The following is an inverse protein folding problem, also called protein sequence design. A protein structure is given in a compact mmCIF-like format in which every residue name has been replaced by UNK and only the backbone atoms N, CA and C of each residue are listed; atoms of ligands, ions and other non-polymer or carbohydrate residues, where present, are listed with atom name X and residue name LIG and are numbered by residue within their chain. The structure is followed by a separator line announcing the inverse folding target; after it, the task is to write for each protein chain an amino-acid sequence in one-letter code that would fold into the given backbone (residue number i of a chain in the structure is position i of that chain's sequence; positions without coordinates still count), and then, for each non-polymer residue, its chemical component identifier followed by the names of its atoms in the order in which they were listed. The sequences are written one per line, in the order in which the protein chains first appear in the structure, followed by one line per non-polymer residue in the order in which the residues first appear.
data_IF_017833949102
#
_entry.id   IF_017833949102
#
_cell.length_a   1.000
_cell.length_b   1.000
_cell.length_c   1.000
_cell.angle_alpha   90.00
_cell.angle_beta   90.00
_cell.angle_gamma   90.00
#
_symmetry.space_group_name_H-M   'P 1'
#
loop_
_entity.id
_entity.type
_entity.pdbx_description
1 polymer ?
#
# COMPACT_ATOMS: atom_id res chain seq x y z
N UNK A 1 -6.37 -29.18 -11.61
CA UNK A 1 -6.09 -27.70 -10.51
C UNK A 1 -4.55 -27.36 -11.03
N UNK A 2 -4.40 -25.91 -10.59
CA UNK A 2 -3.35 -25.74 -11.52
C UNK A 2 -2.47 -25.75 -9.82
N UNK A 3 -1.17 -25.91 -10.37
CA UNK A 3 -0.21 -25.97 -8.78
C UNK A 3 -0.16 -24.52 -8.11
N UNK A 4 -0.74 -24.20 -7.71
CA UNK A 4 -0.47 -23.09 -6.53
C UNK A 4 0.87 -21.88 -6.44
N UNK A 5 1.54 -23.04 -6.07
CA UNK A 5 3.64 -22.90 -6.12
C UNK A 5 4.07 -22.94 -7.60
N UNK A 6 3.03 -22.46 -8.82
CA UNK A 6 4.03 -22.21 -9.65
C UNK A 6 3.88 -20.77 -10.21
N UNK A 7 4.91 -20.38 -10.26
CA UNK A 7 5.16 -18.83 -10.94
C UNK A 7 5.21 -18.31 -12.37
N UNK A 8 4.83 -17.47 -12.74
CA UNK A 8 4.43 -17.21 -14.30
C UNK A 8 5.73 -16.07 -14.17
N UNK A 9 7.05 -16.14 -15.01
CA UNK A 9 7.87 -15.61 -15.35
C UNK A 9 7.34 -13.95 -15.53
N UNK A 10 8.29 -13.13 -15.29
CA UNK A 10 8.42 -11.77 -15.38
C UNK A 10 9.71 -10.81 -15.31
N UNK A 11 9.59 -9.93 -16.82
CA UNK A 11 10.97 -9.31 -17.02
C UNK A 11 10.88 -8.01 -16.32
N UNK A 12 11.77 -7.43 -15.39
CA UNK A 12 11.78 -6.53 -15.09
C UNK A 12 12.26 -5.28 -16.14
N UNK A 13 11.26 -4.18 -16.59
CA UNK A 13 11.35 -3.77 -17.83
C UNK A 13 11.87 -2.35 -17.50
N UNK A 14 11.98 -1.71 -16.03
CA UNK A 14 12.23 -0.43 -15.82
C UNK A 14 12.45 -0.50 -14.11
N UNK A 15 13.44 0.28 -13.51
CA UNK A 15 13.46 0.32 -12.28
C UNK A 15 13.92 1.83 -11.81
N UNK A 16 12.64 2.11 -10.93
CA UNK A 16 13.20 4.07 -10.77
C UNK A 16 13.79 3.83 -9.03
N UNK A 17 14.69 4.65 -8.65
CA UNK A 17 14.90 4.48 -7.10
C UNK A 17 13.65 5.46 -6.77
N UNK A 18 13.07 5.26 -6.15
CA UNK A 18 12.03 6.18 -5.08
C UNK A 18 12.74 7.39 -4.02
N UNK A 19 13.70 6.27 -3.31
CA UNK A 19 14.38 6.94 -1.61
C UNK A 19 15.92 6.08 -1.90
N UNK A 20 16.62 6.45 -0.89
CA UNK A 20 17.93 5.59 -0.75
C UNK A 20 17.72 4.33 -0.02
N UNK A 21 16.62 3.89 0.15
CA UNK A 21 16.47 2.26 0.51
C UNK A 21 14.90 1.82 -0.35
N UNK A 22 14.43 2.21 -1.58
CA UNK A 22 13.32 2.49 -1.41
C UNK A 22 13.66 1.99 -2.98
N UNK A 23 13.30 1.15 -3.95
CA UNK A 23 12.99 0.88 -5.89
C UNK A 23 11.27 0.94 -6.15
N UNK A 24 11.07 1.06 -7.18
CA UNK A 24 10.11 0.71 -8.23
C UNK A 24 10.47 0.17 -9.26
N UNK A 25 10.00 -1.13 -9.23
CA UNK A 25 10.49 -2.15 -9.87
C UNK A 25 8.97 -2.51 -11.18
N UNK A 26 9.27 -2.02 -12.43
CA UNK A 26 7.94 -2.10 -13.41
C UNK A 26 8.47 -3.61 -14.34
N UNK A 27 7.46 -4.79 -13.69
CA UNK A 27 7.06 -6.20 -14.34
C UNK A 27 6.27 -6.29 -15.47
N UNK A 28 7.10 -6.84 -16.47
CA UNK A 28 5.94 -7.63 -17.56
C UNK A 28 6.06 -9.49 -17.91
N UNK A 29 4.80 -9.31 -17.01
CA UNK A 29 4.52 -10.99 -16.81
C UNK A 29 4.28 -11.44 -17.97
N UNK A 30 5.13 -13.19 -18.54
CA UNK A 30 5.03 -13.63 -19.87
C UNK A 30 3.03 -13.54 -20.40
N UNK A 31 2.26 -13.59 -19.62
CA UNK A 31 0.72 -13.51 -18.88
C UNK A 31 0.16 -11.98 -18.16
N UNK A 32 -0.67 -11.88 -19.04
CA UNK A 32 -1.03 -10.51 -18.71
C UNK A 32 -1.41 -10.85 -17.26
N UNK A 33 -1.73 -10.12 -16.19
CA UNK A 33 -2.29 -10.38 -14.66
C UNK A 33 -3.23 -9.84 -14.33
N UNK A 34 -4.38 -9.79 -14.10
CA UNK A 34 -5.44 -9.02 -13.25
C UNK A 34 -5.57 -8.67 -11.98
N UNK A 35 -5.33 -7.75 -10.95
CA UNK A 35 -5.37 -7.73 -9.61
C UNK A 35 -6.55 -6.69 -8.96
N UNK A 36 -6.91 -6.54 -8.03
CA UNK A 36 -7.70 -5.41 -7.00
C UNK A 36 -6.86 -5.16 -6.16
N UNK A 37 -7.10 -3.78 -6.16
CA UNK A 37 -6.37 -3.00 -4.91
C UNK A 37 -5.87 -3.23 -3.85
N UNK A 38 -5.41 -3.76 -3.27
CA UNK A 38 -5.02 -4.48 -2.02
C UNK A 38 -4.88 -5.07 -2.07
N UNK A 39 -4.72 -6.12 -2.92
CA UNK A 39 -4.08 -8.04 -3.45
C UNK A 39 -2.97 -7.64 -3.47
N UNK A 40 -2.15 -8.74 -3.08
CA UNK A 40 -0.57 -8.67 -3.02
C UNK A 40 -0.22 -9.95 -4.02
N UNK A 41 0.95 -10.00 -4.39
CA UNK A 41 1.41 -10.95 -5.17
C UNK A 41 2.79 -11.82 -4.09
N UNK A 42 3.30 -13.11 -4.76
CA UNK A 42 4.51 -13.11 -3.98
C UNK A 42 5.18 -13.23 -5.21
N UNK A 43 6.40 -11.92 -5.06
CA UNK A 43 7.24 -12.43 -5.84
C UNK A 43 8.43 -12.98 -5.55
N UNK A 44 9.11 -13.77 -6.26
CA UNK A 44 10.12 -14.67 -6.39
C UNK A 44 11.76 -14.29 -6.92
N UNK A 45 12.70 -14.57 -6.42
CA UNK A 45 14.08 -14.47 -6.69
C UNK A 45 14.72 -15.74 -6.87
N UNK A 46 14.55 -16.15 -8.39
CA UNK A 46 15.32 -17.98 -8.31
C UNK A 46 16.36 -18.35 -8.07
N UNK A 47 16.21 -19.32 -6.95
CA UNK A 47 17.61 -19.68 -5.59
C UNK A 47 17.21 -19.26 -4.54
N UNK A 48 16.71 -18.26 -4.86
CA UNK A 48 16.81 -17.66 -3.07
C UNK A 48 15.32 -17.50 -2.63
N UNK A 49 14.33 -17.30 -2.58
CA UNK A 49 12.69 -17.08 -1.94
C UNK A 49 11.54 -15.91 -2.40
N UNK A 50 10.89 -16.00 -2.16
CA UNK A 50 10.09 -14.93 -2.57
C UNK A 50 9.47 -14.45 -0.87
N UNK A 51 8.72 -13.23 -1.37
CA UNK A 51 8.36 -12.13 -0.41
C UNK A 51 6.65 -11.17 -0.97
N UNK A 52 5.90 -10.72 -0.32
CA UNK A 52 4.86 -10.56 -0.24
C UNK A 52 4.82 -8.92 -0.70
N UNK A 53 4.31 -8.77 -1.89
CA UNK A 53 4.20 -7.31 -2.38
C UNK A 53 2.57 -6.80 -3.17
N UNK A 54 2.13 -5.67 -2.32
CA UNK A 54 1.03 -5.22 -2.84
C UNK A 54 1.31 -4.71 -4.06
N UNK A 55 0.90 -4.68 -5.49
CA UNK A 55 1.11 -3.57 -6.58
C UNK A 55 0.81 -2.30 -6.09
N UNK A 56 1.39 -1.67 -7.04
CA UNK A 56 1.64 -0.33 -6.99
C UNK A 56 0.85 0.56 -8.08
N UNK A 57 0.73 -0.27 -8.86
CA UNK A 57 0.32 0.30 -10.56
C UNK A 57 -1.15 0.14 -10.22
N UNK A 58 -1.75 0.76 -11.29
CA UNK A 58 -3.26 0.46 -11.14
C UNK A 58 -3.87 -0.43 -12.37
N UNK A 59 -4.55 -0.75 -11.13
CA UNK A 59 -5.59 -2.30 -11.98
C UNK A 59 -6.20 -2.19 -13.20
N UNK A 60 -6.20 -1.49 -13.69
CA UNK A 60 -6.65 -1.21 -15.48
C UNK A 60 -5.49 -1.33 -16.35
N UNK A 61 -4.53 -1.83 -15.86
CA UNK A 61 -3.20 -2.15 -16.59
C UNK A 61 -2.92 -3.34 -16.29
N UNK A 62 -3.31 -4.30 -17.16
CA UNK A 62 -2.73 -5.67 -16.83
C UNK A 62 -1.38 -6.68 -17.68
N UNK A 63 -1.27 -5.52 -18.76
CA UNK A 63 0.29 -6.05 -19.33
C UNK A 63 1.69 -6.23 -18.63
N UNK A 64 1.66 -4.80 -17.55
CA UNK A 64 2.71 -4.94 -16.79
C UNK A 64 1.99 -4.78 -15.23
N UNK A 65 3.08 -4.54 -14.45
CA UNK A 65 2.39 -4.06 -12.78
C UNK A 65 3.66 -3.54 -12.14
N UNK A 66 3.43 -2.22 -11.47
CA UNK A 66 4.79 -2.06 -10.29
C UNK A 66 4.73 -2.53 -9.22
N UNK A 67 5.38 -2.98 -8.44
CA UNK A 67 5.98 -3.26 -6.82
C UNK A 67 7.23 -2.16 -6.52
N UNK A 68 6.79 -1.55 -5.79
CA UNK A 68 7.34 -0.63 -4.83
C UNK A 68 8.26 -1.75 -3.64
N UNK A 69 9.62 -1.45 -3.55
CA UNK A 69 9.75 -2.28 -2.36
C UNK A 69 10.93 -1.77 -1.91
N UNK A 70 11.42 -1.83 0.12
CA UNK A 70 11.64 -1.29 0.39
C UNK A 70 13.20 -2.74 1.08
N UNK A 71 14.58 -2.26 0.72
CA UNK A 71 15.51 -2.70 1.06
C UNK A 71 15.27 -3.18 2.82
N UNK A 72 15.01 -4.19 2.69
CA UNK A 72 14.75 -4.63 4.36
C UNK A 72 15.55 -6.33 4.82
N UNK A 73 15.70 -6.83 3.32
CA UNK A 73 16.15 -9.02 3.91
C UNK A 73 17.06 -9.01 3.02
N UNK A 74 16.88 -10.49 2.82
CA UNK A 74 17.77 -11.25 1.70
C UNK A 74 17.16 -11.06 0.76
N UNK A 75 15.77 -11.58 0.21
CA UNK A 75 14.75 -11.53 -1.28
C UNK A 75 15.24 -9.89 -1.76
N UNK A 76 14.31 -9.01 -0.86
CA UNK A 76 14.78 -7.98 -0.97
C UNK A 76 15.93 -7.05 -1.68
N UNK A 77 17.24 -7.56 -0.80
CA UNK A 77 18.44 -6.67 -1.04
C UNK A 77 18.73 -7.60 -2.80
N UNK A 78 18.57 -9.04 -2.73
CA UNK A 78 18.69 -9.27 -3.81
C UNK A 78 17.98 -8.64 -5.09
N UNK A 79 17.00 -7.90 -5.24
CA UNK A 79 15.86 -7.54 -6.04
C UNK A 79 16.73 -6.24 -6.47
N UNK A 80 17.08 -5.31 -5.35
CA UNK A 80 17.76 -4.72 -5.12
C UNK A 80 19.34 -4.31 -6.54
N UNK A 81 19.33 -5.19 -6.53
CA UNK A 81 21.01 -5.73 -6.75
C UNK A 81 20.39 -6.19 -8.55
N UNK A 82 19.31 -6.42 -8.46
CA UNK A 82 19.25 -6.67 -10.10
C UNK A 82 18.58 -5.27 -11.12
N UNK A 83 18.87 -6.21 -12.40
CA UNK A 83 18.53 -4.62 -13.51
C UNK A 83 17.98 -4.87 -14.20
N UNK A 84 17.66 -3.91 -15.35
CA UNK A 84 16.56 -3.95 -16.28
C UNK A 84 16.61 -5.61 -17.10
N UNK A 85 16.06 -5.95 -17.47
CA UNK A 85 15.82 -7.27 -18.35
C UNK A 85 15.99 -8.58 -17.80
N UNK A 86 16.31 -8.57 -16.19
CA UNK A 86 16.43 -9.75 -15.07
C UNK A 86 15.01 -10.43 -15.01
N UNK A 87 15.17 -11.53 -14.94
CA UNK A 87 13.57 -12.02 -14.88
C UNK A 87 13.43 -12.68 -13.15
N UNK A 88 12.02 -12.36 -12.56
CA UNK A 88 11.52 -12.55 -11.70
C UNK A 88 10.64 -13.33 -12.09
N UNK A 89 9.67 -14.15 -11.08
CA UNK A 89 8.54 -15.01 -10.74
C UNK A 89 7.45 -14.46 -10.08
N UNK A 90 5.95 -14.60 -10.42
CA UNK A 90 5.64 -13.87 -9.51
C UNK A 90 4.29 -14.89 -9.74
N UNK A 91 3.75 -15.37 -8.52
CA UNK A 91 2.41 -15.93 -8.03
C UNK A 91 1.17 -15.03 -7.29
N UNK A 92 0.07 -15.28 -7.80
CA UNK A 92 -0.71 -14.83 -7.25
C UNK A 92 -2.14 -13.92 -8.46
N UNK A 93 -2.63 -12.95 -8.09
CA UNK A 93 -2.64 -12.40 -7.18
C UNK A 93 -3.92 -12.94 -5.79
N UNK A 94 -3.30 -12.50 -4.69
CA UNK A 94 -3.70 -13.63 -3.67
C UNK A 94 -4.40 -12.14 -2.31
N UNK A 95 -5.28 -12.52 -1.53
CA UNK A 95 -5.58 -11.68 -0.17
C UNK A 95 -7.11 -11.21 -1.14
N UNK A 96 -7.58 -10.57 0.33
CA UNK A 96 -8.55 -9.48 -0.39
C UNK A 96 -8.39 -8.35 -0.49
N UNK A 97 -8.84 -7.28 -1.32
CA UNK A 97 -8.07 -6.05 -1.32
C UNK A 97 -8.92 -4.83 -0.46
N UNK A 98 -9.18 -3.71 -1.47
CA UNK A 98 -9.98 -2.42 -0.86
C UNK A 98 -11.44 -2.87 -1.43
N UNK A 99 -12.65 -2.69 -0.59
CA UNK A 99 -14.40 -2.71 -0.88
C UNK A 99 -14.63 -1.69 -1.96
N UNK A 100 -14.51 -1.36 -2.75
CA UNK A 100 -14.66 0.16 -3.41
C UNK A 100 -16.02 0.32 -3.58
N UNK A 101 -16.77 -1.24 -4.15
CA UNK A 101 -18.09 -0.36 -3.62
C UNK A 101 -18.79 0.12 -2.03
N UNK A 102 -18.03 -0.72 -1.30
CA UNK A 102 -18.50 -0.55 -0.05
C UNK A 102 -18.06 1.36 -0.06
N UNK A 103 -17.53 1.64 -0.62
CA UNK A 103 -16.77 3.54 -0.29
C UNK A 103 -17.42 4.01 -1.48
N UNK A 104 -18.32 3.59 -2.38
CA UNK A 104 -18.90 4.52 -3.49
C UNK A 104 -19.75 5.58 -2.31
N UNK A 105 -19.85 6.93 -3.10
CA UNK A 105 -20.58 7.77 -2.53
C UNK A 105 -20.23 8.48 -0.97
N UNK A 106 -18.76 8.22 -0.85
CA UNK A 106 -18.41 8.05 0.41
C UNK A 106 -17.16 9.16 0.04
N UNK A 107 -17.17 9.97 1.34
CA UNK A 107 -16.12 10.74 1.40
C UNK A 107 -14.34 9.36 1.76
N UNK A 108 -12.99 9.66 1.14
CA UNK A 108 -12.18 8.46 1.56
C UNK A 108 -11.01 9.43 2.09
N UNK A 109 -10.78 9.35 3.48
CA UNK A 109 -9.34 9.83 3.74
C UNK A 109 -8.72 8.53 3.85
N UNK A 110 -7.49 8.53 3.16
CA UNK A 110 -6.34 7.80 2.55
C UNK A 110 -5.10 8.42 3.48
N UNK A 111 -4.36 7.92 4.36
CA UNK A 111 -3.34 8.20 5.30
C UNK A 111 -1.92 7.01 5.49
N UNK A 112 -1.00 7.65 4.70
CA UNK A 112 0.14 6.73 4.45
C UNK A 112 1.35 7.50 5.16
N UNK A 113 2.15 5.73 5.27
CA UNK A 113 3.82 6.35 5.74
C UNK A 113 4.50 5.52 5.01
N UNK A 114 5.89 6.53 4.85
CA UNK A 114 6.77 5.86 4.01
C UNK A 114 6.63 5.00 2.82
N UNK A 115 6.69 3.81 2.66
CA UNK A 115 6.62 2.58 1.57
C UNK A 115 5.31 2.25 2.02
N UNK A 116 4.64 3.06 2.57
CA UNK A 116 2.99 2.38 2.50
C UNK A 116 1.85 3.04 1.80
N UNK A 117 2.82 3.98 1.19
CA UNK A 117 1.98 4.60 0.06
C UNK A 117 1.95 3.78 -0.94
N UNK A 118 2.74 2.96 -0.92
CA UNK A 118 2.84 2.04 -2.46
C UNK A 118 1.96 1.32 -2.58
N UNK A 119 0.85 0.37 -1.48
CA UNK A 119 0.07 -0.33 -1.65
C UNK A 119 -1.53 0.52 -2.19
N UNK A 120 -1.22 1.84 -1.10
CA UNK A 120 -2.31 2.67 -1.26
C UNK A 120 -2.28 3.51 -2.52
N UNK A 121 -1.28 3.12 -3.26
CA UNK A 121 -1.12 4.33 -4.64
C UNK A 121 -2.14 3.59 -5.96
N UNK A 122 -2.62 2.17 -5.78
CA UNK A 122 -2.91 1.14 -6.91
C UNK A 122 -4.54 1.39 -6.29
N UNK A 123 -4.74 1.86 -4.86
CA UNK A 123 -6.38 2.59 -4.57
C UNK A 123 -6.65 3.98 -4.75
N UNK A 124 -5.67 4.42 -4.91
CA UNK A 124 -5.84 6.06 -5.62
C UNK A 124 -5.87 6.53 -7.14
N UNK A 125 -5.14 5.08 -7.63
CA UNK A 125 -5.43 5.50 -9.22
C UNK A 125 -6.78 4.88 -9.45
N UNK A 126 -7.80 3.66 -8.62
CA UNK A 126 -9.28 3.92 -8.92
C UNK A 126 -10.27 4.65 -8.70
N UNK A 127 -10.01 5.29 -7.26
CA UNK A 127 -10.89 6.38 -7.22
C UNK A 127 -10.74 7.57 -7.90
N UNK A 128 -9.46 7.84 -8.74
CA UNK A 128 -9.56 8.95 -8.86
C UNK A 128 -9.59 8.32 -10.69
N UNK A 129 -10.02 7.42 -10.93
CA UNK A 129 -10.21 7.18 -12.63
C UNK A 129 -11.79 6.84 -12.50
N UNK A 130 -12.27 7.14 -11.40
CA UNK A 130 -14.18 7.16 -11.70
C UNK A 130 -14.54 8.33 -9.94
N UNK A 131 -13.99 9.41 -10.09
CA UNK A 131 -14.20 10.44 -9.77
C UNK A 131 -15.64 10.85 -8.97
N UNK A 132 -16.74 10.78 -10.07
CA UNK A 132 -18.09 11.12 -9.91
C UNK A 132 -18.87 9.48 -9.08
N UNK A 133 -18.16 8.71 -8.96
CA UNK A 133 -18.41 7.23 -7.75
C UNK A 133 -18.30 7.19 -6.51
N UNK A 134 -17.15 8.83 -5.96
CA UNK A 134 -16.88 9.03 -4.44
C UNK A 134 -16.93 10.42 -4.32
N UNK A 135 -16.99 10.34 -2.62
CA UNK A 135 -16.77 11.95 -2.34
C UNK A 135 -15.35 12.45 -3.05
N UNK A 136 -15.64 13.33 -1.42
CA UNK A 136 -13.90 13.68 -1.89
C UNK A 136 -12.87 12.69 -1.54
N UNK A 137 -11.78 12.81 -2.06
CA UNK A 137 -10.28 11.91 -1.77
C UNK A 137 -9.47 12.89 -1.11
N UNK A 138 -9.09 12.45 0.06
CA UNK A 138 -7.86 13.30 0.87
C UNK A 138 -6.69 12.38 0.97
N UNK A 139 -5.61 12.30 1.14
CA UNK A 139 -4.61 12.35 0.81
C UNK A 139 -3.63 12.53 1.89
N UNK A 140 -3.11 12.07 3.07
CA UNK A 140 -2.39 12.31 4.04
C UNK A 140 -1.25 11.30 4.00
N UNK A 141 -0.03 12.41 4.11
CA UNK A 141 1.80 11.14 3.72
C UNK A 141 2.25 12.03 4.19
N UNK A 142 2.67 10.64 5.50
CA UNK A 142 4.22 11.28 6.33
C UNK A 142 5.43 10.00 5.68
N UNK A 143 6.68 10.85 5.42
CA UNK A 143 7.74 10.58 5.40
C UNK A 143 8.79 10.85 6.45
N UNK A 144 9.92 10.27 6.55
CA UNK A 144 10.65 10.52 7.60
C UNK A 144 11.68 11.62 7.12
N UNK A 145 12.09 11.82 5.76
CA UNK A 145 12.76 12.85 5.49
C UNK A 145 12.27 13.48 3.93
N UNK A 146 12.50 14.85 3.53
CA UNK A 146 12.28 15.14 2.12
C UNK A 146 12.51 14.22 1.30
N UNK A 147 13.63 13.69 1.52
CA UNK A 147 14.83 12.74 0.70
C UNK A 147 14.06 10.80 0.04
N UNK A 148 13.04 10.83 1.41
CA UNK A 148 12.43 9.40 1.88
C UNK A 148 11.06 9.38 1.25
N UNK A 149 10.69 10.64 0.90
CA UNK A 149 9.12 10.95 -0.32
C UNK A 149 9.21 9.99 -1.39
N UNK A 150 8.59 8.83 -1.44
CA UNK A 150 8.22 8.26 -2.91
C UNK A 150 7.14 9.21 -3.75
N UNK A 151 7.61 8.36 -4.97
CA UNK A 151 6.89 9.13 -5.73
C UNK A 151 6.77 10.35 -6.55
N UNK A 152 7.72 11.32 -5.95
CA UNK A 152 7.85 12.64 -6.02
C UNK A 152 7.14 13.69 -6.90
N UNK A 153 7.52 13.03 -8.31
CA UNK A 153 6.86 13.31 -9.89
C UNK A 153 4.77 13.21 -9.77
N UNK A 154 4.73 12.39 -9.19
CA UNK A 154 3.78 11.83 -8.78
C UNK A 154 2.48 12.55 -7.65
N UNK A 155 3.12 13.04 -6.57
CA UNK A 155 2.55 13.93 -5.45
C UNK A 155 2.58 15.29 -5.59
N UNK A 156 4.02 15.53 -6.72
CA UNK A 156 3.65 17.42 -7.19
C UNK A 156 2.10 17.46 -8.34
N UNK A 157 1.99 16.38 -9.14
CA UNK A 157 0.75 16.33 -9.95
C UNK A 157 -0.49 16.27 -8.83
N UNK A 158 -0.72 15.28 -8.20
CA UNK A 158 -1.62 15.22 -7.20
C UNK A 158 -1.37 16.61 -6.33
N UNK A 159 -0.95 17.16 -5.76
CA UNK A 159 -0.82 18.78 -4.73
C UNK A 159 -1.03 19.91 -5.50
N UNK A 160 -1.21 19.26 -7.27
CA UNK A 160 -0.95 20.64 -8.01
C UNK A 160 -2.34 21.56 -8.19
N UNK A 161 -3.69 20.93 -7.45
CA UNK A 161 -4.86 21.61 -7.55
C UNK A 161 -5.23 21.27 -8.55
N UNK A 162 -4.90 20.77 -9.52
CA UNK A 162 -5.65 20.27 -10.80
C UNK A 162 -6.21 18.70 -10.81
N UNK A 163 -5.78 17.93 -9.64
CA UNK A 163 -6.18 16.97 -9.07
C UNK A 163 -7.51 16.74 -8.33
N UNK A 164 -7.98 15.75 -8.18
CA UNK A 164 -9.33 15.01 -7.08
C UNK A 164 -8.38 14.73 -6.15
N UNK A 165 -7.43 14.85 -5.44
CA UNK A 165 -6.64 14.41 -4.58
C UNK A 165 -6.45 15.67 -3.65
N UNK A 166 -7.32 15.55 -2.86
CA UNK A 166 -6.79 16.66 -1.82
C UNK A 166 -5.50 16.42 -0.96
N UNK A 167 -4.56 16.35 -1.10
CA UNK A 167 -2.72 16.40 -0.73
C UNK A 167 -2.38 17.28 0.81
N UNK A 168 -1.77 16.42 1.32
CA UNK A 168 -1.51 17.61 2.34
C UNK A 168 -0.13 16.16 2.84
N UNK A 169 1.11 16.65 2.60
CA UNK A 169 2.67 16.01 3.29
C UNK A 169 3.12 16.37 4.97
N UNK A 170 3.72 15.31 5.33
CA UNK A 170 4.47 15.84 6.40
C UNK A 170 5.80 15.32 6.35
N UNK A 171 7.23 15.38 6.82
CA UNK A 171 8.31 14.92 7.29
C UNK A 171 8.71 14.75 8.73
N UNK A 172 9.07 13.38 9.31
CA UNK A 172 9.61 14.07 10.27
C UNK A 172 10.39 14.86 10.93
N UNK A 173 11.31 15.13 9.87
CA UNK A 173 12.76 15.57 9.90
C UNK A 173 12.62 16.65 8.18
N UNK A 174 12.52 18.16 8.65
CA UNK A 174 12.58 18.63 7.22
C UNK A 174 14.12 19.05 7.14
N UNK A 175 14.82 19.13 5.86
CA UNK A 175 15.93 19.73 5.64
C UNK A 175 16.04 21.83 5.23
N UNK A 176 16.80 22.60 4.67
CA UNK A 176 16.74 23.60 4.88
C UNK A 176 15.77 23.86 3.34
N UNK A 177 15.34 23.21 2.23
CA UNK A 177 14.69 23.47 1.48
C UNK A 177 13.26 23.15 1.38
N UNK A 178 13.17 22.48 2.61
CA UNK A 178 11.67 21.77 3.00
C UNK A 178 10.64 22.62 3.32
N UNK A 179 9.33 23.21 2.78
CA UNK A 179 8.43 23.97 3.15
C UNK A 179 7.27 23.73 3.90
N UNK A 180 7.18 22.49 3.42
CA UNK A 180 6.06 21.65 4.04
C UNK A 180 6.09 21.73 5.89
N UNK A 181 4.74 20.64 5.96
CA UNK A 181 4.44 20.53 7.48
C UNK A 181 5.50 19.76 7.45
N UNK A 182 6.02 19.67 9.28
CA UNK A 182 7.09 18.91 10.12
C UNK A 182 6.43 18.20 10.85
N UNK A 183 6.67 17.22 11.60
CA UNK A 183 6.06 16.32 12.30
C UNK A 183 5.65 14.89 11.82
N UNK A 184 5.03 14.09 12.93
CA UNK A 184 3.94 12.88 12.05
C UNK A 184 3.08 13.14 11.60
N UNK A 185 2.61 11.97 10.70
CA UNK A 185 1.46 12.02 9.77
C UNK A 185 0.28 12.42 10.67
N UNK A 186 0.09 11.84 12.07
CA UNK A 186 -1.41 12.24 12.73
C UNK A 186 -1.84 13.38 13.15
N UNK A 187 -0.32 14.38 12.72
CA UNK A 187 -0.50 15.87 13.15
C UNK A 187 -1.53 16.59 11.90
N UNK A 188 -1.91 15.49 10.86
CA UNK A 188 -2.39 16.07 9.85
C UNK A 188 -4.01 16.12 10.22
N UNK A 189 -3.88 15.21 11.07
CA UNK A 189 -5.39 14.54 11.35
C UNK A 189 -6.31 15.66 12.40
N UNK A 190 -5.78 16.39 12.61
CA UNK A 190 -6.27 17.45 13.64
C UNK A 190 -7.87 18.61 13.15
N UNK A 191 -7.99 18.87 11.62
CA UNK A 191 -8.49 19.75 10.53
C UNK A 191 -8.74 18.69 9.32
N UNK A 192 -9.89 17.80 9.78
CA UNK A 192 -10.08 16.64 8.65
C UNK A 192 -11.47 17.56 8.14
N UNK A 193 -10.98 17.59 6.67
CA UNK A 193 -11.93 18.08 5.95
C UNK A 193 -13.16 17.05 5.06
N UNK A 194 -13.58 15.93 5.38
CA UNK A 194 -14.14 15.04 5.03
C UNK A 194 -15.35 14.72 5.81
N UNK A 195 -16.22 14.27 5.28
CA UNK A 195 -17.56 13.86 5.98
C UNK A 195 -17.37 12.55 6.34
N UNK A 196 -17.12 12.95 8.02
CA UNK A 196 -16.28 11.92 9.28
C UNK A 196 -17.28 10.95 9.47
N UNK A 197 -18.97 11.07 9.49
CA UNK A 197 -19.83 10.00 9.56
C UNK A 197 -20.10 9.55 8.82
N UNK A 198 -19.83 9.92 7.61
CA UNK A 198 -20.32 9.00 6.27
C UNK A 198 -19.11 8.50 5.36
N UNK A 199 -17.89 8.83 5.63
CA UNK A 199 -16.38 8.87 4.97
C UNK A 199 -15.85 7.56 5.78
N UNK A 200 -15.05 7.39 5.14
CA UNK A 200 -14.03 6.44 5.33
C UNK A 200 -12.76 6.18 5.41
N UNK A 201 -11.69 5.92 5.89
CA UNK A 201 -10.65 6.20 6.34
C UNK A 201 -9.89 4.41 6.29
N UNK A 202 -8.48 4.90 5.25
CA UNK A 202 -8.00 3.98 4.35
C UNK A 202 -6.28 4.37 5.32
N UNK A 203 -6.00 3.18 5.81
CA UNK A 203 -4.78 3.17 6.92
C UNK A 203 -3.40 2.19 6.29
N UNK A 204 -2.34 2.83 5.76
CA UNK A 204 -1.17 2.07 5.76
C UNK A 204 0.50 2.57 6.04
N UNK A 205 1.11 1.62 6.46
CA UNK A 205 2.51 2.02 7.12
C UNK A 205 3.19 1.21 8.14
N UNK A 206 4.28 1.89 8.64
CA UNK A 206 4.95 1.27 10.24
C UNK A 206 3.98 1.06 11.05
N UNK A 207 3.92 -0.64 11.66
CA UNK A 207 2.68 -0.87 12.56
C UNK A 207 2.99 0.36 13.14
N UNK A 208 4.03 0.61 14.13
CA UNK A 208 3.54 2.34 14.70
C UNK A 208 2.54 3.27 14.77
N UNK A 209 3.06 3.88 12.97
CA UNK A 209 2.24 5.20 12.16
C UNK A 209 0.82 4.46 12.65
N UNK A 210 0.57 3.41 12.10
CA UNK A 210 -0.45 2.35 11.80
C UNK A 210 -1.22 2.48 13.32
N UNK A 211 -1.12 2.39 14.20
CA UNK A 211 -1.51 2.40 15.49
C UNK A 211 -1.94 3.84 15.98
N UNK A 212 -1.10 4.62 16.23
CA UNK A 212 -1.37 6.23 16.72
C UNK A 212 -2.41 6.63 15.65
N UNK A 213 -2.19 6.59 14.44
CA UNK A 213 -3.36 7.14 13.24
C UNK A 213 -4.18 6.53 13.33
N UNK A 214 -4.65 5.27 13.71
CA UNK A 214 -5.85 4.23 14.36
C UNK A 214 -6.77 4.86 15.65
N UNK A 215 -5.94 5.03 16.30
CA UNK A 215 -6.35 6.28 17.79
C UNK A 215 -7.06 7.13 17.25
N UNK A 216 -6.47 7.96 16.87
CA UNK A 216 -6.16 9.29 16.51
C UNK A 216 -7.74 9.62 15.37
N UNK A 217 -8.19 8.28 14.47
CA UNK A 217 -9.02 8.41 13.83
C UNK A 217 -10.44 7.79 14.45
N UNK A 218 -10.32 7.05 15.84
CA UNK A 218 -11.62 6.38 16.27
C UNK A 218 -12.13 7.65 16.77
N UNK A 219 -11.63 8.90 16.99
CA UNK A 219 -12.32 10.13 17.40
C UNK A 219 -13.51 10.90 16.59
N UNK A 220 -13.13 10.56 15.18
CA UNK A 220 -13.88 10.71 14.30
C UNK A 220 -14.84 9.34 13.34
N UNK A 221 -14.29 8.64 12.83
CA UNK A 221 -15.03 7.48 12.22
C UNK A 221 -15.50 5.92 13.41
N UNK A 222 -16.31 5.64 12.78
CA UNK A 222 -16.63 4.52 13.36
C UNK A 222 -15.28 3.58 13.29
N UNK A 223 -15.51 2.63 14.00
CA UNK A 223 -14.54 1.32 13.76
C UNK A 223 -14.41 -0.16 12.47
N UNK A 224 -15.71 0.11 12.15
CA UNK A 224 -16.08 -0.43 10.78
C UNK A 224 -15.64 0.56 9.39
N UNK A 225 -15.59 1.58 9.42
CA UNK A 225 -14.61 2.43 8.86
C UNK A 225 -13.75 2.91 8.73
N UNK A 226 -12.60 2.34 9.12
CA UNK A 226 -11.27 2.57 9.01
C UNK A 226 -10.92 1.23 8.48
N UNK A 227 -10.33 0.98 7.83
CA UNK A 227 -9.31 0.07 6.69
C UNK A 227 -7.80 0.22 7.03
N UNK A 228 -7.21 -1.03 7.60
CA UNK A 228 -5.79 -0.96 7.58
C UNK A 228 -5.46 -1.97 6.83
N UNK A 229 -4.31 -1.37 6.11
CA UNK A 229 -3.48 -2.36 4.86
C UNK A 229 -2.12 -3.73 6.48
N UNK A 230 -2.87 -4.73 6.49
CA UNK A 230 -1.83 -5.49 7.55
C UNK A 230 -0.90 -6.05 6.87
N UNK A 231 0.54 -6.69 7.24
CA UNK A 231 1.53 -7.27 6.99
C UNK A 231 1.57 -8.36 8.34
N UNK A 232 2.16 -9.25 7.33
CA UNK A 232 2.36 -10.25 7.81
C UNK A 232 3.98 -11.55 7.91
N UNK A 233 4.50 -11.80 7.77
CA UNK A 233 5.58 -12.63 7.27
C UNK A 233 4.46 -14.31 6.22
N UNK A 234 4.57 -14.11 5.20
CA UNK A 234 4.02 -15.01 4.35
C UNK A 234 5.36 -16.11 3.96
N UNK A 235 4.81 -17.34 3.60
CA UNK A 235 5.44 -18.06 3.15
C UNK A 235 4.51 -18.81 1.64
N UNK A 236 2.69 -19.55 2.11
CA UNK A 236 2.09 -20.14 0.88
C UNK A 236 1.86 -18.77 0.17
N UNK A 237 1.17 -17.84 0.79
CA UNK A 237 0.51 -17.06 0.25
C UNK A 237 -1.33 -17.25 -0.01
N UNK A 238 -1.80 -18.45 0.73
CA UNK A 238 -2.97 -18.78 -0.20
C UNK A 238 -3.33 -19.77 1.16
N UNK A 239 -3.21 -18.96 2.38
CA UNK A 239 -3.93 -20.04 3.84
C UNK A 239 -3.41 -21.21 4.24
N UNK A 240 -2.91 -21.61 3.62
CA UNK A 240 -1.98 -23.30 3.83
C UNK A 240 -1.53 -23.35 5.25
N UNK A 241 0.06 -22.70 5.19
CA UNK A 241 1.17 -22.51 6.42
C UNK A 241 0.74 -22.55 7.65
N UNK A 242 -0.60 -21.55 7.41
CA UNK A 242 -0.52 -20.70 8.73
C UNK A 242 0.44 -19.73 9.17
N UNK A 243 1.66 -19.33 8.49
CA UNK A 243 2.89 -18.33 9.11
C UNK A 243 2.37 -16.90 9.22
N UNK A 244 1.27 -16.63 8.50
CA UNK A 244 0.94 -15.02 8.73
C UNK A 244 -0.22 -14.94 9.12
N UNK A 245 -0.50 -16.12 10.34
CA UNK A 245 -1.68 -15.63 11.40
C UNK A 245 -1.66 -14.20 12.35
N UNK A 246 -2.93 -13.74 11.77
CA UNK A 246 -3.09 -12.89 12.94
C UNK A 246 -4.46 -13.31 13.64
N UNK A 247 -4.27 -13.54 14.66
CA UNK A 247 -5.81 -13.78 15.45
C UNK A 247 -6.50 -15.46 14.99
N UNK A 248 -7.76 -14.93 14.75
CA UNK A 248 -8.40 -15.74 13.98
C UNK A 248 -8.08 -16.18 12.34
N UNK A 249 -7.61 -15.21 11.65
CA UNK A 249 -7.43 -14.61 10.15
C UNK A 249 -5.96 -15.37 10.13
N UNK A 250 -5.74 -15.51 8.87
CA UNK A 250 -4.77 -15.30 7.91
C UNK A 250 -4.51 -14.34 7.02
N UNK A 251 -3.32 -13.67 7.23
CA UNK A 251 -3.80 -12.10 6.51
C UNK A 251 -3.23 -12.44 5.07
N UNK A 252 -3.04 -13.75 4.39
CA UNK A 252 -2.99 -13.86 2.66
C UNK A 252 -3.98 -14.37 2.02
N UNK A 253 -5.06 -14.40 3.15
CA UNK A 253 -6.33 -15.35 2.29
C UNK A 253 -7.69 -14.29 3.43
N UNK A 254 -7.90 -13.83 4.62
CA UNK A 254 -9.01 -13.15 4.52
C UNK A 254 -8.51 -11.52 4.85
N UNK A 255 -7.32 -11.20 5.12
CA UNK A 255 -6.99 -9.57 4.32
C UNK A 255 -6.03 -9.86 3.09
N UNK A 256 -4.78 -8.78 2.64
CA UNK A 256 -4.53 -8.09 3.78
C UNK A 256 -5.11 -7.01 4.36
N UNK A 257 -6.04 -6.40 3.74
CA UNK A 257 -7.10 -5.63 3.96
C UNK A 257 -8.07 -5.67 5.08
N UNK A 258 -8.21 -5.07 6.00
CA UNK A 258 -8.98 -5.46 7.60
C UNK A 258 -9.60 -4.20 7.72
N UNK A 259 -10.95 -4.16 8.56
CA UNK A 259 -11.40 -3.64 8.97
C UNK A 259 -10.78 -3.05 10.38
N UNK A 260 -10.91 -2.03 11.31
CA UNK A 260 -10.24 -1.94 12.72
C UNK A 260 -11.33 -3.03 13.84
N UNK A 261 -12.42 -2.97 13.07
CA UNK A 261 -13.55 -3.77 14.11
C UNK A 261 -12.92 -4.76 14.23
N UNK A 262 -12.68 -5.84 13.20
CA UNK A 262 -12.24 -6.73 12.85
C UNK A 262 -10.77 -7.18 13.72
N UNK A 263 -9.98 -6.39 14.03
CA UNK A 263 -8.62 -6.65 14.41
C UNK A 263 -8.49 -6.09 15.49
N UNK A 264 -9.48 -4.93 16.50
CA UNK A 264 -8.88 -4.51 17.35
C UNK A 264 -8.47 -5.36 18.58
N UNK A 265 -9.53 -6.04 18.79
CA UNK A 265 -9.33 -7.48 19.72
C UNK A 265 -8.59 -8.15 19.76
N UNK A 266 -7.63 -8.66 19.08
CA UNK A 266 -5.98 -9.06 18.49
C UNK A 266 -4.98 -8.41 19.71
N UNK A 267 -4.36 -9.52 20.32
CA UNK A 267 -3.53 -9.39 21.14
C UNK A 267 -2.09 -8.85 19.85
N UNK A 268 -1.37 -7.91 20.88
CA UNK A 268 0.27 -7.76 19.75
C UNK A 268 -0.34 -7.45 18.45
N UNK A 269 -1.63 -6.99 17.82
CA UNK A 269 -1.63 -6.14 16.87
C UNK A 269 -1.07 -5.48 16.13
N UNK A 270 -0.09 -4.55 16.81
CA UNK A 270 0.91 -3.58 16.11
C UNK A 270 2.57 -4.29 16.35
N UNK A 271 2.74 -5.32 17.02
CA UNK A 271 4.00 -5.80 16.75
C UNK A 271 4.19 -6.86 15.72
#
# INVERSE_FOLDING_TARGET
MENPYSSVPAEITSIVDESPTIKTFELEPDEPMEFATGEFIQLSVPGLGEAPFTPSSSPNVTDTLEVTIMEAGEVTGELHDMSEGDTVGIRGPYGKGYPLEEMEGRDVLVVGGGVGLAPLRSLLYMLTAQPDDFGKICLKYGARAPDHLIYKDQLDDWGSGASEIDLELTVDEGDEDWEGNVGVVTNLLEDLEVDTEKGVAVVCGPPIMMKFTTQSLLDYFESSDIYLSMEKNMSCGFGMCGHCQLGKYYVCKDGPVFTHDQVKDIPDLWE
#
